data_IF_500627688585
#
_entry.id   IF_500627688585
#
_cell.length_a   1.000
_cell.length_b   1.000
_cell.length_c   1.000
_cell.angle_alpha   90.00
_cell.angle_beta   90.00
_cell.angle_gamma   90.00
#
_symmetry.space_group_name_H-M   'P 1'
#
loop_
_entity.id
_entity.type
_entity.pdbx_description
1 polymer ?
#
# COMPACT_ATOMS: atom_id res chain seq x y z
N UNK A 1 -0.23 22.67 -18.69
CA UNK A 1 -1.25 21.79 -17.51
C UNK A 1 -0.42 20.08 -17.35
N UNK A 2 0.32 20.50 -16.06
CA UNK A 2 1.16 19.18 -15.51
C UNK A 2 0.45 18.78 -14.05
N UNK A 3 -0.20 17.51 -14.25
CA UNK A 3 -0.62 16.40 -13.53
C UNK A 3 -0.02 16.43 -12.72
N UNK A 4 -0.23 17.15 -10.97
CA UNK A 4 0.81 16.85 -10.02
C UNK A 4 0.79 15.33 -9.83
N UNK A 5 2.25 14.69 -10.07
CA UNK A 5 2.40 13.05 -10.23
C UNK A 5 2.60 12.90 -8.44
N UNK A 6 1.34 12.33 -7.98
CA UNK A 6 0.72 12.24 -6.35
C UNK A 6 1.54 10.93 -5.93
N UNK A 7 1.90 10.27 -6.67
CA UNK A 7 2.93 8.81 -6.83
C UNK A 7 4.01 9.00 -5.89
N UNK A 8 4.76 10.16 -6.33
CA UNK A 8 6.14 10.17 -5.57
C UNK A 8 6.09 9.73 -3.75
N UNK A 9 5.14 10.09 -3.14
CA UNK A 9 5.31 9.01 -1.69
C UNK A 9 4.88 7.76 -1.85
N UNK A 10 4.15 7.18 -2.62
CA UNK A 10 4.25 5.73 -3.10
C UNK A 10 5.59 4.93 -3.59
N UNK A 11 6.62 5.43 -4.50
CA UNK A 11 7.17 5.35 -5.10
C UNK A 11 8.54 5.44 -3.61
N UNK A 12 8.65 6.62 -2.95
CA UNK A 12 9.61 6.51 -1.31
C UNK A 12 9.02 5.35 -0.75
N UNK A 13 7.45 5.23 -0.61
CA UNK A 13 7.37 3.76 -0.01
C UNK A 13 7.82 2.53 -0.57
N UNK A 14 7.38 2.26 -1.79
CA UNK A 14 8.36 0.88 -2.15
C UNK A 14 9.80 1.23 -2.42
N UNK A 15 10.21 2.20 -2.62
CA UNK A 15 11.78 2.15 -2.50
C UNK A 15 12.59 2.28 -0.65
N UNK A 16 11.93 2.44 -0.31
CA UNK A 16 12.19 2.22 1.49
C UNK A 16 11.91 0.65 1.51
N UNK A 17 10.90 -0.38 0.44
CA UNK A 17 10.39 -1.79 0.76
C UNK A 17 12.24 -2.33 1.00
N UNK A 18 13.05 -1.55 -0.18
CA UNK A 18 14.43 -2.21 -1.26
C UNK A 18 15.72 -1.36 -0.49
N UNK A 19 15.30 -0.17 0.69
CA UNK A 19 15.99 0.43 0.74
C UNK A 19 16.18 0.57 2.22
N UNK A 20 17.14 -0.27 2.79
CA UNK A 20 17.47 -0.48 3.50
C UNK A 20 18.60 -1.73 4.16
N UNK A 21 19.53 -2.00 3.74
CA UNK A 21 21.52 -1.83 3.65
C UNK A 21 22.04 -1.99 2.93
N UNK A 22 23.24 -1.25 2.59
CA UNK A 22 23.95 -0.63 1.42
C UNK A 22 25.07 -2.49 2.12
N UNK A 23 25.43 -2.31 0.89
CA UNK A 23 26.46 -3.41 0.18
C UNK A 23 27.58 -3.57 1.36
N UNK A 24 27.74 -5.14 1.94
CA UNK A 24 28.90 -5.74 2.15
C UNK A 24 29.27 -6.58 1.42
N UNK A 25 30.19 -6.68 0.71
CA UNK A 25 31.07 -7.50 0.25
C UNK A 25 31.25 -8.60 0.68
N UNK A 26 29.93 -9.54 0.85
CA UNK A 26 30.73 -10.93 1.26
C UNK A 26 31.66 -11.74 0.71
N UNK A 27 33.11 -11.70 0.59
CA UNK A 27 34.36 -12.37 0.20
C UNK A 27 33.96 -13.84 0.31
N UNK A 28 34.15 -14.60 -0.45
CA UNK A 28 33.89 -15.83 -0.39
C UNK A 28 34.87 -16.59 0.72
N UNK A 29 34.15 -17.06 1.67
CA UNK A 29 34.93 -17.92 2.98
C UNK A 29 34.27 -19.58 3.45
N UNK A 30 34.32 -20.96 3.26
CA UNK A 30 34.44 -21.58 3.33
C UNK A 30 34.53 -22.09 5.13
N UNK A 31 33.39 -22.10 5.75
CA UNK A 31 33.01 -22.27 7.17
C UNK A 31 31.90 -22.56 7.34
N UNK A 32 31.57 -24.09 7.83
CA UNK A 32 30.64 -24.84 8.35
C UNK A 32 30.03 -24.39 9.98
N UNK A 33 28.90 -23.85 9.91
CA UNK A 33 28.24 -23.31 10.87
C UNK A 33 26.72 -24.01 10.57
N UNK A 34 26.51 -24.94 11.81
CA UNK A 34 25.24 -25.57 12.20
C UNK A 34 24.28 -24.17 12.85
N UNK A 35 23.45 -23.55 12.02
CA UNK A 35 22.65 -22.34 12.69
C UNK A 35 21.24 -23.23 11.12
N UNK A 36 20.19 -22.60 11.57
CA UNK A 36 19.01 -23.03 10.60
C UNK A 36 19.05 -22.09 9.62
N UNK A 37 19.69 -21.66 8.59
CA UNK A 37 19.63 -21.03 7.38
C UNK A 37 18.59 -21.86 6.40
N UNK A 38 17.51 -21.56 6.78
CA UNK A 38 16.44 -22.00 5.57
C UNK A 38 16.57 -20.89 4.45
N UNK A 39 18.08 -21.45 3.79
CA UNK A 39 18.09 -20.80 2.44
C UNK A 39 17.39 -20.74 1.42
N UNK A 40 16.95 -19.82 0.88
CA UNK A 40 16.09 -19.74 -0.21
C UNK A 40 16.49 -20.19 -1.13
N UNK A 41 16.43 -21.47 -2.28
CA UNK A 41 16.56 -21.98 -3.94
C UNK A 41 16.35 -20.93 -4.84
N UNK A 42 16.74 -21.72 -5.97
CA UNK A 42 16.46 -20.85 -7.43
C UNK A 42 15.41 -21.18 -7.76
N UNK A 43 15.00 -22.30 -7.21
CA UNK A 43 13.34 -23.14 -7.39
C UNK A 43 12.70 -22.13 -6.51
N UNK A 44 12.95 -21.95 -5.44
CA UNK A 44 11.80 -20.89 -4.48
C UNK A 44 11.81 -19.64 -5.40
N UNK A 45 12.63 -19.19 -5.56
CA UNK A 45 12.67 -18.14 -6.65
C UNK A 45 11.62 -18.08 -7.90
N UNK A 46 11.48 -19.30 -8.70
CA UNK A 46 10.77 -19.14 -9.63
C UNK A 46 9.47 -20.05 -9.10
N UNK A 47 9.25 -20.82 -8.55
CA UNK A 47 8.26 -21.26 -7.50
C UNK A 47 7.20 -20.47 -7.01
N UNK A 48 7.98 -19.43 -6.36
CA UNK A 48 7.15 -18.05 -5.77
C UNK A 48 6.98 -18.59 -4.14
N UNK A 49 7.83 -19.43 -3.75
CA UNK A 49 8.00 -20.17 -2.44
C UNK A 49 9.21 -19.21 -1.74
N UNK A 50 9.98 -18.76 -2.46
CA UNK A 50 10.86 -17.94 -2.42
C UNK A 50 10.70 -16.73 -0.61
N UNK A 51 11.09 -17.45 0.27
CA UNK A 51 10.99 -16.38 1.98
C UNK A 51 11.68 -15.03 1.64
N UNK A 52 10.96 -14.02 1.86
CA UNK A 52 11.66 -12.61 2.01
C UNK A 52 12.47 -12.37 3.14
N UNK A 53 12.86 -11.50 3.89
CA UNK A 53 14.21 -11.49 4.78
C UNK A 53 13.29 -11.43 6.17
N UNK A 54 11.88 -11.45 6.13
CA UNK A 54 10.81 -11.47 7.35
C UNK A 54 10.22 -13.25 7.34
N UNK A 55 11.13 -13.69 6.65
CA UNK A 55 10.37 -15.57 6.59
C UNK A 55 9.28 -15.68 5.62
N UNK A 56 8.67 -14.66 5.01
CA UNK A 56 7.87 -15.08 4.69
C UNK A 56 7.54 -15.02 3.21
N UNK A 57 6.69 -16.39 2.59
CA UNK A 57 6.82 -16.74 1.52
C UNK A 57 5.88 -15.98 0.16
N UNK A 58 5.54 -16.08 -0.99
CA UNK A 58 4.90 -15.89 -1.42
C UNK A 58 4.87 -14.08 -1.95
N UNK A 59 6.14 -13.60 -1.52
CA UNK A 59 5.94 -11.77 -1.60
C UNK A 59 6.89 -11.18 -2.82
N UNK A 60 8.10 -12.18 -3.50
CA UNK A 60 8.95 -11.75 -3.89
C UNK A 60 8.69 -11.31 -5.38
N UNK A 61 8.57 -10.19 -6.12
CA UNK A 61 7.71 -9.81 -7.00
C UNK A 61 8.72 -9.73 -8.28
N UNK A 62 10.08 -9.52 -8.29
CA UNK A 62 11.06 -9.81 -9.36
C UNK A 62 10.64 -10.08 -9.92
N UNK A 63 11.02 -9.82 -11.71
CA UNK A 63 10.26 -10.22 -13.30
C UNK A 63 8.84 -10.89 -12.93
N UNK A 64 7.79 -10.80 -11.79
CA UNK A 64 6.44 -10.94 -11.94
C UNK A 64 5.52 -9.70 -12.19
N UNK A 65 4.17 -9.64 -13.22
CA UNK A 65 3.92 -8.78 -12.90
C UNK A 65 2.20 -9.55 -12.23
N UNK A 66 2.10 -10.98 -12.32
CA UNK A 66 0.59 -10.89 -11.64
C UNK A 66 0.29 -10.24 -10.65
N UNK A 67 0.92 -10.14 -9.43
CA UNK A 67 0.63 -8.71 -8.44
C UNK A 67 -0.13 -7.49 -8.17
N UNK A 68 -0.20 -7.15 -9.42
CA UNK A 68 -0.89 -5.51 -9.73
C UNK A 68 -1.92 -6.02 -10.31
N UNK A 69 -3.28 -6.86 -9.31
CA UNK A 69 -4.33 -6.68 -9.94
C UNK A 69 -5.34 -6.63 -8.42
N UNK A 70 -6.32 -6.38 -8.21
CA UNK A 70 -7.40 -6.29 -7.53
C UNK A 70 -7.97 -7.73 -6.88
N UNK A 71 -7.48 -8.09 -5.66
CA UNK A 71 -8.18 -9.25 -5.02
C UNK A 71 -9.06 -8.86 -4.17
N UNK A 72 -10.16 -9.82 -3.54
CA UNK A 72 -10.73 -9.56 -2.16
C UNK A 72 -9.74 -9.43 -1.22
N UNK A 73 -10.00 -8.25 -0.15
CA UNK A 73 -9.59 -8.43 1.08
C UNK A 73 -10.97 -7.92 1.95
N UNK A 74 -10.27 -8.25 3.43
CA UNK A 74 -11.31 -8.11 4.72
C UNK A 74 -12.03 -6.99 4.66
N UNK A 75 -13.09 -6.53 5.39
CA UNK A 75 -13.63 -5.44 5.96
C UNK A 75 -12.80 -4.87 6.86
N UNK A 76 -12.35 -5.70 7.48
CA UNK A 76 -11.58 -4.87 8.77
C UNK A 76 -10.27 -3.72 7.97
N UNK A 77 -9.62 -4.48 6.65
CA UNK A 77 -8.70 -3.84 5.98
C UNK A 77 -9.14 -3.03 5.02
N UNK A 78 -10.10 -2.99 4.86
CA UNK A 78 -10.73 -1.88 4.21
C UNK A 78 -10.75 -0.67 4.73
N UNK A 79 -11.27 -0.74 6.32
CA UNK A 79 -11.54 0.00 7.15
C UNK A 79 -10.25 0.75 7.42
N UNK A 80 -9.37 -0.32 8.05
CA UNK A 80 -8.05 0.18 8.18
C UNK A 80 -7.58 1.40 7.26
N UNK A 81 -7.72 1.03 5.92
CA UNK A 81 -7.06 1.96 4.99
C UNK A 81 -7.67 3.04 5.26
N UNK A 82 -9.23 3.20 5.06
CA UNK A 82 -10.03 4.26 5.09
C UNK A 82 -9.75 5.27 6.32
N UNK A 83 -9.69 4.90 7.60
CA UNK A 83 -8.79 5.52 9.04
C UNK A 83 -7.45 6.21 8.87
N UNK A 84 -6.71 5.53 8.54
CA UNK A 84 -5.60 5.71 7.84
C UNK A 84 -5.62 7.42 6.60
N UNK A 85 -6.57 7.36 5.74
CA UNK A 85 -7.06 8.00 4.92
C UNK A 85 -7.46 9.80 5.62
N UNK A 86 -8.93 9.37 6.25
CA UNK A 86 -9.02 10.38 7.26
C UNK A 86 -8.68 10.84 8.20
N UNK A 87 -7.50 9.91 9.11
CA UNK A 87 -6.54 10.76 9.83
C UNK A 87 -5.68 11.87 8.78
N UNK A 88 -5.00 11.44 7.80
CA UNK A 88 -4.21 12.29 6.72
C UNK A 88 -4.72 13.59 6.51
N UNK A 89 -6.06 13.50 6.23
CA UNK A 89 -7.03 14.69 5.71
C UNK A 89 -7.10 15.49 7.31
N UNK A 90 -7.64 15.14 8.21
CA UNK A 90 -7.81 15.78 9.51
C UNK A 90 -6.40 16.24 10.11
N UNK A 91 -4.99 15.98 10.14
CA UNK A 91 -4.17 15.66 10.77
C UNK A 91 -2.93 16.50 10.03
N UNK A 92 -2.84 16.14 8.51
CA UNK A 92 -1.92 16.28 8.04
C UNK A 92 -2.29 17.03 6.55
N UNK A 93 -3.41 17.72 6.12
CA UNK A 93 -3.95 18.63 5.10
C UNK A 93 -4.27 17.84 3.93
N UNK A 94 -4.63 16.26 3.73
CA UNK A 94 -4.73 15.35 2.65
C UNK A 94 -3.26 14.68 2.32
N UNK A 95 -2.02 15.25 3.17
CA UNK A 95 -0.35 14.55 2.70
C UNK A 95 -0.02 13.29 4.04
N UNK A 96 0.68 12.53 3.65
CA UNK A 96 1.38 11.57 4.80
C UNK A 96 1.89 12.36 5.69
N UNK A 97 1.62 12.32 6.69
CA UNK A 97 2.71 12.54 8.12
C UNK A 97 3.83 12.05 8.15
N UNK A 98 5.07 13.16 8.58
CA UNK A 98 6.28 12.36 9.15
C UNK A 98 6.10 11.74 10.23
N UNK A 99 5.56 10.98 10.85
CA UNK A 99 5.68 10.10 12.18
C UNK A 99 5.82 8.76 12.06
N UNK A 100 6.77 8.33 11.92
CA UNK A 100 7.64 6.84 12.10
C UNK A 100 6.56 5.67 12.76
N UNK A 101 6.34 6.25 14.02
CA UNK A 101 5.57 5.33 14.80
C UNK A 101 3.93 5.15 13.91
N UNK A 102 3.49 6.23 13.24
CA UNK A 102 2.23 6.11 12.91
C UNK A 102 2.25 5.31 11.59
N UNK A 103 3.13 5.28 11.16
CA UNK A 103 3.96 4.86 9.36
C UNK A 103 4.08 3.17 9.80
N UNK A 104 4.51 3.25 10.97
CA UNK A 104 5.09 1.60 11.29
C UNK A 104 4.04 0.68 11.46
N UNK A 105 2.78 1.42 12.54
CA UNK A 105 1.52 1.42 13.18
C UNK A 105 0.50 0.42 12.09
N UNK A 106 0.53 1.35 10.73
CA UNK A 106 -0.33 0.86 9.68
C UNK A 106 0.22 0.07 9.19
N UNK A 107 1.49 -0.07 8.79
CA UNK A 107 2.25 -1.34 7.84
C UNK A 107 2.35 -2.70 8.47
N UNK A 108 2.20 -2.56 10.02
CA UNK A 108 2.19 -3.53 11.09
C UNK A 108 0.90 -4.36 10.94
N UNK A 109 0.33 -3.26 10.95
CA UNK A 109 -1.13 -4.37 10.20
C UNK A 109 -1.26 -4.90 9.09
N UNK A 110 -1.04 -4.00 7.84
CA UNK A 110 -1.07 -4.46 6.73
C UNK A 110 0.25 -6.07 7.16
N UNK A 111 1.02 -6.03 7.33
CA UNK A 111 2.25 -7.19 7.35
C UNK A 111 1.73 -8.01 7.85
N UNK A 112 0.86 -7.98 9.13
CA UNK A 112 -0.03 -9.14 10.00
C UNK A 112 -1.01 -9.78 9.12
N UNK A 113 -1.58 -9.21 8.45
CA UNK A 113 -2.53 -9.90 7.40
C UNK A 113 -1.93 -10.27 6.32
N UNK A 114 -1.33 -9.70 5.33
CA UNK A 114 -0.86 -10.98 4.43
C UNK A 114 -0.63 -12.19 4.44
N UNK A 115 0.46 -12.44 6.06
CA UNK A 115 0.81 -13.75 6.79
C UNK A 115 -0.56 -14.56 6.87
N UNK A 116 -1.96 -14.03 6.87
CA UNK A 116 -2.75 -15.02 6.86
C UNK A 116 -3.49 -15.12 5.66
N UNK A 117 -2.97 -14.51 4.72
CA UNK A 117 -3.62 -15.07 3.73
C UNK A 117 -2.85 -16.05 2.73
N UNK A 118 -3.95 -16.86 1.90
CA UNK A 118 -2.87 -17.72 0.72
C UNK A 118 -1.77 -17.53 -0.19
N UNK A 119 -1.15 -17.80 -0.48
CA UNK A 119 0.05 -17.76 -1.47
C UNK A 119 -0.46 -16.99 -2.68
N UNK A 120 -1.49 -17.06 -2.98
CA UNK A 120 -1.89 -17.02 -4.10
C UNK A 120 -2.51 -15.69 -4.73
N UNK A 121 -3.22 -14.98 -3.49
CA UNK A 121 -3.59 -13.59 -3.06
C UNK A 121 -3.05 -12.45 -2.16
N UNK A 122 -2.17 -13.35 -1.38
CA UNK A 122 -1.31 -12.44 -0.27
C UNK A 122 -0.22 -11.99 -1.01
N UNK A 123 0.38 -11.86 -2.19
CA UNK A 123 1.07 -10.88 -3.12
C UNK A 123 -0.02 -9.80 -3.56
N UNK A 124 -0.96 -9.71 -3.92
CA UNK A 124 -1.78 -9.01 -4.45
C UNK A 124 -2.72 -7.84 -3.80
N UNK A 125 -2.96 -8.29 -2.11
CA UNK A 125 -3.33 -8.18 -1.39
C UNK A 125 -2.77 -6.42 -1.00
N UNK A 126 -1.88 -6.23 -0.90
CA UNK A 126 -1.03 -4.97 -0.51
C UNK A 126 -1.03 -4.05 -1.71
N UNK A 127 -1.29 -4.79 -2.73
CA UNK A 127 -1.49 -3.71 -4.17
C UNK A 127 -3.26 -3.50 -4.03
N UNK A 128 -4.52 -4.04 -3.84
CA UNK A 128 -5.40 -4.02 -3.88
C UNK A 128 -5.90 -2.37 -2.53
N UNK A 129 -5.03 -2.99 -1.59
CA UNK A 129 -5.11 -1.77 -0.23
C UNK A 129 -4.62 -0.52 -0.73
N UNK A 130 -3.45 -0.57 -1.45
CA UNK A 130 -2.89 0.60 -1.61
C UNK A 130 -3.35 1.48 -3.05
N UNK A 131 -4.06 0.94 -4.01
CA UNK A 131 -5.17 0.99 -4.64
C UNK A 131 -6.38 1.94 -3.98
N UNK A 132 -7.25 1.09 -2.80
CA UNK A 132 -8.17 1.49 -2.41
C UNK A 132 -7.70 2.91 -1.66
N UNK A 133 -7.02 2.90 -1.36
CA UNK A 133 -6.32 4.27 -0.33
C UNK A 133 -6.50 5.07 -1.43
N UNK A 134 -5.72 5.34 -2.81
CA UNK A 134 -5.64 5.99 -3.31
C UNK A 134 -7.12 6.36 -4.11
N UNK A 135 -8.26 5.36 -4.39
CA UNK A 135 -9.23 5.44 -4.32
C UNK A 135 -10.34 6.90 -3.50
N UNK A 136 -10.33 6.43 -2.44
CA UNK A 136 -10.41 7.07 -1.03
C UNK A 136 -9.95 8.64 -1.27
N UNK A 137 -8.47 8.77 -0.91
CA UNK A 137 -7.95 10.02 -1.07
C UNK A 137 -8.09 10.68 -2.16
N UNK A 138 -8.26 10.05 -3.75
CA UNK A 138 -8.67 10.84 -4.53
C UNK A 138 -10.07 11.71 -4.58
N UNK A 139 -11.20 11.16 -4.17
CA UNK A 139 -12.55 11.09 -3.98
C UNK A 139 -12.58 12.28 -2.62
N UNK A 140 -11.84 11.91 -1.52
CA UNK A 140 -11.79 12.84 -0.59
C UNK A 140 -10.83 14.84 -1.38
N UNK A 141 -10.20 14.36 -2.06
CA UNK A 141 -9.26 15.40 -2.80
C UNK A 141 -10.15 16.19 -3.15
N UNK A 142 -11.22 15.85 -4.13
CA UNK A 142 -12.14 16.62 -4.57
C UNK A 142 -13.26 16.86 -4.15
N UNK A 143 -13.96 16.17 -3.52
CA UNK A 143 -15.18 16.77 -2.18
C UNK A 143 -13.98 18.07 -1.60
N UNK A 144 -12.96 17.91 -1.15
CA UNK A 144 -12.82 19.13 -0.63
C UNK A 144 -12.22 20.33 -1.57
N UNK A 145 -12.17 20.05 -2.67
CA UNK A 145 -11.69 21.29 -3.68
C UNK A 145 -13.31 21.91 -3.96
N UNK A 146 -14.05 20.85 -3.93
CA UNK A 146 -15.50 21.48 -4.45
C UNK A 146 -16.03 22.19 -3.14
N UNK A 147 -15.59 22.21 -2.01
CA UNK A 147 -15.92 22.87 -1.00
C UNK A 147 -15.28 24.28 -0.64
N UNK A 148 -13.81 24.12 -0.79
CA UNK A 148 -12.61 24.87 -0.91
C UNK A 148 -11.59 24.85 -1.99
N UNK A 149 -12.15 25.71 -3.41
CA UNK A 149 -11.01 25.58 -4.34
C UNK A 149 -9.70 26.23 -4.18
N UNK A 150 -9.26 27.12 -3.30
CA UNK A 150 -8.00 27.45 -2.55
C UNK A 150 -7.12 26.45 -2.10
N UNK A 151 -7.94 25.63 -1.64
CA UNK A 151 -6.98 24.37 -0.88
C UNK A 151 -6.20 23.46 -1.72
N UNK A 152 -5.30 23.73 -1.24
CA UNK A 152 -3.59 22.82 -1.68
C UNK A 152 -3.42 21.60 -0.89
N UNK A 153 -3.20 20.46 -1.18
CA UNK A 153 -2.49 19.24 -0.60
C UNK A 153 -1.26 19.88 0.55
N UNK A 154 -1.53 19.32 2.04
CA UNK A 154 -0.55 19.72 3.25
C UNK A 154 -1.31 21.08 3.39
N UNK A 155 -2.08 21.52 3.23
CA UNK A 155 -2.43 22.92 4.01
C UNK A 155 -3.92 22.25 4.65
N UNK A 156 -4.16 23.22 5.77
CA UNK A 156 -5.51 22.74 6.88
C UNK A 156 -6.47 23.17 6.30
N UNK A 157 -7.39 22.16 6.62
CA UNK A 157 -8.77 21.68 5.77
C UNK A 157 -9.76 22.10 7.23
N UNK A 158 -10.82 22.61 7.16
CA UNK A 158 -11.55 22.62 8.08
C UNK A 158 -12.11 21.51 8.25
N UNK A 159 -12.28 21.69 9.95
CA UNK A 159 -12.93 20.14 10.16
C UNK A 159 -14.75 20.33 10.44
N UNK A 160 -14.91 21.46 9.34
CA UNK A 160 -16.46 21.30 9.27
C UNK A 160 -17.24 20.76 8.08
N UNK A 161 -15.93 21.19 6.83
CA UNK A 161 -16.01 20.74 5.54
C UNK A 161 -15.38 19.24 5.92
N UNK A 162 -14.28 18.98 6.62
CA UNK A 162 -14.10 17.27 6.60
C UNK A 162 -15.61 16.35 7.12
N UNK A 163 -16.08 16.95 8.47
CA UNK A 163 -16.91 16.29 9.14
C UNK A 163 -17.84 16.22 8.35
N UNK A 164 -18.72 17.21 7.53
CA UNK A 164 -19.72 17.43 6.01
C UNK A 164 -18.82 15.72 5.05
N UNK A 165 -17.97 15.96 4.72
CA UNK A 165 -17.19 14.98 3.78
C UNK A 165 -17.19 13.44 4.10
N UNK A 166 -16.84 13.30 5.06
CA UNK A 166 -16.79 12.19 5.61
C UNK A 166 -18.14 11.88 6.48
N UNK A 167 -18.89 12.28 6.46
CA UNK A 167 -20.53 11.90 6.95
C UNK A 167 -20.98 10.67 6.20
N UNK A 168 -21.31 9.85 7.36
CA UNK A 168 -21.41 8.47 6.54
C UNK A 168 -20.73 8.05 6.09
N UNK A 169 -21.30 6.72 5.08
CA UNK A 169 -20.38 5.48 4.51
C UNK A 169 -20.22 6.11 3.14
N UNK A 170 -20.73 7.13 2.15
CA UNK A 170 -20.97 7.11 1.29
C UNK A 170 -19.44 6.96 0.21
N UNK A 171 -18.57 7.92 1.00
CA UNK A 171 -17.33 8.03 0.10
C UNK A 171 -16.74 6.62 0.41
N UNK A 172 -17.01 6.09 1.24
CA UNK A 172 -15.98 4.78 1.41
C UNK A 172 -16.55 3.86 0.28
N UNK A 173 -18.22 3.40 0.75
CA UNK A 173 -18.59 2.23 -0.25
C UNK A 173 -18.37 2.92 -2.10
N UNK A 174 -18.43 3.91 -2.36
CA UNK A 174 -18.08 4.56 -3.25
C UNK A 174 -16.99 4.28 -4.26
N UNK A 175 -15.52 4.81 -3.16
CA UNK A 175 -14.28 3.76 -3.58
C UNK A 175 -14.36 2.33 -3.67
N UNK A 176 -14.85 1.51 -2.20
CA UNK A 176 -14.84 0.38 -2.62
C UNK A 176 -15.27 -0.48 -3.64
N UNK A 177 -17.05 0.18 -3.95
CA UNK A 177 -17.23 -0.24 -5.73
C UNK A 177 -16.90 0.31 -6.79
N UNK A 178 -15.84 1.53 -6.43
CA UNK A 178 -15.14 1.72 -7.87
C UNK A 178 -13.92 1.26 -7.78
N UNK A 179 -13.68 0.44 -6.88
CA UNK A 179 -12.21 -0.47 -6.89
C UNK A 179 -12.79 -1.65 -7.37
N UNK A 180 -13.12 -2.49 -6.96
CA UNK A 180 -13.92 -4.03 -7.33
C UNK A 180 -14.67 -3.99 -8.76
N UNK A 181 -15.02 -2.76 -9.06
CA UNK A 181 -15.81 -2.65 -10.74
C UNK A 181 -14.36 -2.45 -11.82
N UNK A 182 -13.29 -1.78 -10.97
CA UNK A 182 -12.50 -1.88 -11.99
C UNK A 182 -11.53 -3.26 -11.98
N UNK A 183 -11.84 -4.07 -10.93
CA UNK A 183 -11.27 -5.50 -10.78
C UNK A 183 -12.12 -5.94 -12.43
N UNK A 184 -13.06 -6.16 -12.01
CA UNK A 184 -14.22 -7.04 -13.08
C UNK A 184 -14.02 -6.66 -14.55
N UNK A 185 -13.28 -5.38 -15.18
CA UNK A 185 -13.39 -5.28 -16.05
C UNK A 185 -11.53 -5.38 -15.90
N UNK A 186 -10.48 -6.13 -17.15
CA UNK A 186 -9.06 -6.38 -17.41
C UNK A 186 -8.78 -5.25 -17.32
N UNK A 187 -7.58 -4.75 -16.57
CA UNK A 187 -6.94 -3.41 -16.60
C UNK A 187 -6.22 -3.36 -18.11
N UNK A 188 -7.03 -3.04 -19.36
CA UNK A 188 -6.43 -2.59 -20.43
C UNK A 188 -5.27 -1.09 -19.75
N UNK A 189 -4.50 -1.53 -19.19
CA UNK A 189 -3.32 -0.82 -19.10
C UNK A 189 -2.24 -0.54 -20.58
N UNK A 190 -2.41 0.30 -21.45
CA UNK A 190 -1.34 0.66 -22.03
C UNK A 190 -0.60 1.06 -21.68
N UNK A 191 1.02 0.85 -21.76
CA UNK A 191 1.87 0.79 -21.52
C UNK A 191 2.47 2.74 -22.18
#
# INVERSE_FOLDING_TARGET
MRIGNNSQGIWQLFSRMNGGKANTTMLSGSGASKGNYCGNTIDDLRSGHFKNSYGVEGMGITGRTDWKRIVNVSEEMKQHVYEDVKKGFYKYGGMSGDNTAETDAYYDKIHSYVKSLDLSTRRAAPWTLSQLHLEISGRVTQAVKEKDPTWTAGKPISHEILDEIFAGDAIYQDSVNALYSKGSKGLDIQI
#
